data_IF_665389908078
#
_entry.id   IF_665389908078
#
_cell.length_a   1.000
_cell.length_b   1.000
_cell.length_c   1.000
_cell.angle_alpha   90.00
_cell.angle_beta   90.00
_cell.angle_gamma   90.00
#
_symmetry.space_group_name_H-M   'P 1'
#
loop_
_entity.id
_entity.type
_entity.pdbx_description
1 polymer ?
#
# COMPACT_ATOMS: atom_id res chain seq x y z
N UNK A 1 -24.04 -34.15 -9.98
CA UNK A 1 -24.16 -33.18 -10.40
C UNK A 1 -22.96 -32.02 -9.62
N UNK A 2 -22.20 -31.89 -10.24
CA UNK A 2 -20.82 -31.28 -9.97
C UNK A 2 -21.37 -29.75 -9.61
N UNK A 3 -21.01 -29.13 -8.26
CA UNK A 3 -21.05 -27.74 -8.15
C UNK A 3 -19.77 -27.66 -8.80
N UNK A 4 -19.97 -26.69 -9.69
CA UNK A 4 -18.96 -25.80 -10.40
C UNK A 4 -18.68 -24.58 -9.72
N UNK A 5 -17.87 -24.33 -8.48
CA UNK A 5 -17.77 -22.60 -8.00
C UNK A 5 -16.76 -22.21 -9.05
N UNK A 6 -17.90 -21.40 -9.87
CA UNK A 6 -17.69 -20.02 -10.77
C UNK A 6 -17.38 -19.09 -10.29
N UNK A 7 -17.31 -18.63 -8.88
CA UNK A 7 -17.04 -17.77 -8.25
C UNK A 7 -16.22 -17.82 -7.10
N UNK A 8 -15.07 -17.05 -6.71
CA UNK A 8 -14.61 -16.72 -5.75
C UNK A 8 -14.38 -15.58 -4.82
N UNK A 9 -14.94 -15.78 -3.34
CA UNK A 9 -14.64 -14.44 -2.78
C UNK A 9 -13.29 -14.67 -1.79
N UNK A 10 -12.29 -13.24 -1.90
CA UNK A 10 -11.23 -13.29 -1.14
C UNK A 10 -11.28 -12.14 0.08
N UNK A 11 -11.22 -12.40 0.96
CA UNK A 11 -11.08 -11.23 2.31
C UNK A 11 -9.66 -11.24 2.82
N UNK A 12 -8.51 -9.88 2.80
CA UNK A 12 -7.37 -9.76 3.15
C UNK A 12 -7.45 -8.63 4.49
N UNK A 13 -6.49 -9.07 5.62
CA UNK A 13 -5.77 -8.43 6.70
C UNK A 13 -4.73 -8.23 6.35
N UNK A 14 -3.73 -7.17 6.15
CA UNK A 14 -2.41 -7.46 6.53
C UNK A 14 -1.71 -6.17 7.23
N UNK A 15 -1.15 -6.37 7.96
CA UNK A 15 -0.13 -4.94 8.95
C UNK A 15 1.29 -5.12 8.51
N UNK A 16 1.88 -3.98 8.27
CA UNK A 16 3.27 -3.55 8.14
C UNK A 16 4.13 -2.65 8.15
N UNK A 17 5.07 -2.75 8.47
CA UNK A 17 5.57 -1.12 8.94
C UNK A 17 7.19 -0.79 8.71
N UNK A 18 7.99 0.26 8.39
CA UNK A 18 9.06 1.04 7.95
C UNK A 18 9.63 1.28 8.87
N UNK A 19 10.60 0.74 9.35
CA UNK A 19 11.72 1.65 10.99
C UNK A 19 11.85 2.69 10.03
N UNK A 20 12.75 3.74 10.96
CA UNK A 20 13.42 4.56 10.32
C UNK A 20 14.98 4.30 10.17
N UNK A 21 15.00 4.88 8.76
CA UNK A 21 16.40 4.87 8.55
C UNK A 21 17.50 5.42 9.26
N UNK A 22 18.72 5.09 9.10
CA UNK A 22 20.33 5.89 10.18
C UNK A 22 20.18 6.65 9.81
N UNK A 23 19.58 7.26 7.97
CA UNK A 23 19.98 8.67 7.33
C UNK A 23 18.86 9.73 8.22
N UNK A 24 17.58 9.41 8.48
CA UNK A 24 16.66 9.42 8.94
C UNK A 24 16.83 10.02 10.46
N UNK A 25 17.75 9.67 11.42
CA UNK A 25 17.69 9.07 12.86
C UNK A 25 18.82 10.01 12.89
N UNK A 26 20.17 9.75 12.34
CA UNK A 26 21.50 10.40 12.71
C UNK A 26 22.50 11.51 11.46
N UNK A 27 21.62 11.88 10.22
CA UNK A 27 22.07 12.80 9.33
C UNK A 27 22.76 13.42 10.29
N UNK A 28 23.94 14.28 9.96
CA UNK A 28 25.05 15.33 10.50
C UNK A 28 25.82 15.95 10.07
N UNK A 29 26.15 15.65 8.66
CA UNK A 29 26.50 16.32 7.57
C UNK A 29 25.74 16.77 6.40
N UNK A 30 25.19 17.45 6.49
CA UNK A 30 24.28 18.23 5.90
C UNK A 30 23.44 19.50 6.82
N UNK A 31 24.48 20.38 6.92
CA UNK A 31 23.76 21.50 7.70
C UNK A 31 22.01 21.56 7.11
N UNK A 32 21.35 21.96 6.83
CA UNK A 32 20.17 21.98 6.56
C UNK A 32 18.93 21.53 7.00
N UNK A 33 19.61 19.64 7.11
CA UNK A 33 18.42 19.01 7.56
C UNK A 33 19.36 18.51 8.77
N UNK A 34 18.25 18.33 9.71
CA UNK A 34 18.53 17.54 11.24
C UNK A 34 17.96 16.21 11.34
N UNK A 35 19.06 15.06 11.55
CA UNK A 35 18.32 13.78 11.92
C UNK A 35 17.10 13.73 13.49
N UNK A 36 16.50 12.57 13.48
CA UNK A 36 15.93 12.45 14.36
C UNK A 36 15.68 11.19 15.04
N UNK A 37 16.45 10.75 16.34
CA UNK A 37 16.68 9.64 16.98
C UNK A 37 14.95 9.37 17.90
N UNK A 38 14.21 10.32 18.02
CA UNK A 38 12.90 9.80 18.81
C UNK A 38 11.84 9.26 16.97
N UNK A 39 12.24 9.14 16.25
CA UNK A 39 11.31 8.70 15.06
C UNK A 39 10.81 7.33 15.47
N UNK A 40 8.99 7.43 15.26
CA UNK A 40 8.52 6.54 15.34
C UNK A 40 8.34 5.62 14.18
N UNK A 41 8.52 3.70 13.62
CA UNK A 41 8.57 3.52 12.74
C UNK A 41 6.92 3.78 11.97
N UNK A 42 6.98 4.08 11.07
CA UNK A 42 5.61 4.17 10.25
C UNK A 42 4.87 2.59 9.64
N UNK A 43 3.85 3.03 10.03
CA UNK A 43 2.76 1.73 9.94
C UNK A 43 1.69 1.29 8.84
N UNK A 44 1.18 0.62 8.11
CA UNK A 44 0.41 0.62 7.43
C UNK A 44 -0.36 -1.06 7.34
N UNK A 45 -2.04 -0.21 7.78
CA UNK A 45 -2.58 -1.64 8.13
C UNK A 45 -3.73 -1.67 6.20
N UNK A 46 -3.75 -2.85 5.81
CA UNK A 46 -4.01 -3.28 4.60
C UNK A 46 -5.53 -3.82 4.29
N UNK A 47 -6.84 -3.41 3.92
CA UNK A 47 -7.85 -4.27 3.97
C UNK A 47 -8.26 -4.26 2.38
N UNK A 48 -8.67 -5.78 1.86
CA UNK A 48 -8.39 -6.04 0.52
C UNK A 48 -9.62 -6.68 0.58
N UNK A 49 -10.67 -6.44 -0.37
CA UNK A 49 -11.98 -7.96 -0.63
C UNK A 49 -12.09 -7.80 -2.08
N UNK A 50 -12.09 -9.13 -2.96
CA UNK A 50 -11.97 -9.48 -3.86
C UNK A 50 -12.69 -10.49 -4.24
N UNK A 51 -13.59 -10.31 -5.46
CA UNK A 51 -14.14 -11.33 -5.83
C UNK A 51 -14.40 -11.38 -7.34
N UNK A 52 -14.16 -12.67 -7.94
CA UNK A 52 -13.48 -13.67 -9.27
C UNK A 52 -14.57 -14.53 -9.88
N UNK A 53 -15.18 -14.36 -10.86
CA UNK A 53 -15.99 -15.12 -11.73
C UNK A 53 -15.54 -15.47 -12.65
N UNK A 54 -15.73 -16.52 -13.56
CA UNK A 54 -15.62 -17.62 -14.31
C UNK A 54 -17.13 -17.65 -14.98
N UNK A 55 -16.90 -16.53 -15.87
CA UNK A 55 -18.13 -16.39 -16.89
C UNK A 55 -18.75 -17.79 -17.96
N UNK A 56 -17.46 -17.97 -18.11
CA UNK A 56 -17.46 -18.91 -19.13
C UNK A 56 -16.64 -19.59 -19.22
N UNK A 57 -16.49 -20.91 -19.99
CA UNK A 57 -14.88 -21.74 -20.46
C UNK A 57 -13.95 -20.78 -20.99
N UNK A 58 -14.11 -19.52 -21.40
CA UNK A 58 -13.70 -18.81 -22.47
C UNK A 58 -12.97 -17.29 -21.58
N UNK A 59 -14.33 -17.19 -20.59
CA UNK A 59 -13.92 -15.57 -20.23
C UNK A 59 -14.07 -15.58 -18.75
N UNK A 60 -13.56 -14.86 -17.52
CA UNK A 60 -13.19 -14.79 -16.11
C UNK A 60 -12.71 -13.35 -16.00
N UNK A 61 -13.81 -13.29 -14.65
CA UNK A 61 -13.11 -11.47 -14.40
C UNK A 61 -12.99 -11.37 -12.92
N UNK A 62 -12.32 -10.36 -12.89
CA UNK A 62 -12.38 -10.68 -11.26
C UNK A 62 -12.62 -9.14 -11.04
N UNK A 63 -12.69 -8.16 -9.68
CA UNK A 63 -12.82 -6.95 -9.39
C UNK A 63 -12.02 -6.88 -7.44
N UNK A 64 -11.39 -6.12 -7.55
CA UNK A 64 -10.86 -6.14 -6.08
C UNK A 64 -10.78 -4.56 -5.69
N UNK A 65 -11.37 -4.15 -4.31
CA UNK A 65 -11.23 -3.45 -3.39
C UNK A 65 -10.22 -3.43 -3.04
N UNK A 66 -9.42 -2.21 -2.30
CA UNK A 66 -8.44 -2.07 -1.47
C UNK A 66 -8.59 -0.57 -0.78
N UNK A 67 -8.07 -0.99 0.38
CA UNK A 67 -7.71 0.55 1.22
C UNK A 67 -6.62 0.13 2.26
N UNK A 68 -6.04 1.23 2.34
CA UNK A 68 -4.93 1.32 3.20
C UNK A 68 -4.91 2.89 3.90
N UNK A 69 -4.55 2.10 5.56
CA UNK A 69 -4.47 3.26 6.82
C UNK A 69 -2.90 3.15 6.74
N UNK A 70 -2.18 3.59 6.47
CA UNK A 70 -0.84 4.82 6.47
C UNK A 70 -1.01 5.71 7.90
N UNK A 71 0.26 5.14 8.99
CA UNK A 71 0.42 6.38 10.12
C UNK A 71 1.87 6.43 10.34
N UNK A 72 1.95 7.59 11.28
CA UNK A 72 3.14 8.26 11.78
C UNK A 72 4.27 8.58 9.80
N UNK A 73 3.38 8.85 9.14
CA UNK A 73 4.67 9.06 8.21
C UNK A 73 5.74 10.17 8.33
N UNK A 74 7.29 9.37 7.78
CA UNK A 74 8.15 10.63 8.03
C UNK A 74 8.82 11.45 7.22
N UNK A 75 8.57 12.64 7.49
CA UNK A 75 8.58 13.52 6.90
C UNK A 75 9.55 14.96 7.49
N UNK A 76 9.78 15.54 6.76
CA UNK A 76 10.69 16.87 6.90
C UNK A 76 9.73 18.22 7.65
N UNK A 77 10.04 18.44 8.83
CA UNK A 77 9.65 19.53 8.94
C UNK A 77 10.54 20.62 9.45
N UNK A 78 10.21 22.07 8.81
CA UNK A 78 11.40 23.41 9.12
C UNK A 78 11.07 24.04 10.83
N UNK A 79 12.43 23.72 11.58
CA UNK A 79 12.13 24.11 12.52
C UNK A 79 11.69 25.58 12.60
N UNK A 80 10.91 26.10 13.43
CA UNK A 80 10.17 27.29 13.63
C UNK A 80 11.26 28.35 14.00
N UNK A 81 12.70 27.64 15.39
CA UNK A 81 13.44 28.20 15.75
C UNK A 81 14.73 28.98 14.69
N UNK A 82 14.71 27.96 13.90
CA UNK A 82 16.06 27.83 12.63
C UNK A 82 15.81 27.51 11.12
N UNK A 83 14.37 28.40 11.01
CA UNK A 83 13.93 28.24 9.66
C UNK A 83 14.92 28.36 8.20
N UNK A 84 16.58 28.05 8.63
CA UNK A 84 17.31 26.93 7.64
C UNK A 84 17.54 25.55 7.99
N UNK A 85 16.91 25.07 8.96
CA UNK A 85 17.06 23.65 8.75
C UNK A 85 15.03 22.94 9.28
N UNK A 86 15.89 22.04 8.38
CA UNK A 86 14.54 20.60 8.27
C UNK A 86 14.91 19.81 9.16
N UNK A 87 14.07 19.51 9.75
CA UNK A 87 14.34 18.02 10.68
C UNK A 87 13.19 16.88 10.48
N UNK A 88 13.86 15.63 10.68
CA UNK A 88 12.90 14.57 10.40
C UNK A 88 11.66 14.16 11.40
N UNK A 89 10.47 14.21 11.44
CA UNK A 89 9.25 13.62 12.37
C UNK A 89 8.40 13.17 11.47
N UNK A 90 7.55 12.44 12.26
CA UNK A 90 6.54 11.72 12.38
C UNK A 90 5.30 12.88 11.64
N UNK A 91 4.96 12.74 10.82
CA UNK A 91 4.23 13.83 10.25
C UNK A 91 3.28 13.45 9.43
N UNK A 92 1.83 13.36 10.06
CA UNK A 92 0.55 12.98 9.64
C UNK A 92 0.20 11.58 9.03
N UNK A 93 -0.79 11.67 8.61
CA UNK A 93 -1.36 9.98 8.11
C UNK A 93 -2.20 9.89 6.76
N UNK A 94 -1.79 8.69 5.55
CA UNK A 94 -2.16 8.72 4.95
C UNK A 94 -3.38 7.75 4.26
N UNK A 95 -4.68 7.81 3.86
CA UNK A 95 -5.34 6.93 3.26
C UNK A 95 -5.48 6.79 1.99
N UNK A 96 -5.36 5.70 1.19
CA UNK A 96 -4.76 5.12 -0.14
C UNK A 96 -6.43 4.05 -0.56
N UNK A 97 -7.04 4.59 -1.12
CA UNK A 97 -8.06 3.45 -1.68
C UNK A 97 -8.10 3.59 -3.23
N UNK A 98 -8.74 2.15 -3.54
CA UNK A 98 -9.33 2.15 -4.93
C UNK A 98 -9.91 0.61 -5.37
N UNK A 99 -9.90 0.88 -6.59
CA UNK A 99 -10.76 -0.44 -7.17
C UNK A 99 -9.70 -0.74 -8.20
N UNK A 100 -9.50 -2.16 -8.82
CA UNK A 100 -8.99 -2.95 -9.41
C UNK A 100 -9.64 -4.16 -10.39
N UNK A 101 -9.61 -3.98 -11.73
CA UNK A 101 -10.56 -5.20 -12.34
C UNK A 101 -9.53 -5.61 -13.36
N UNK A 102 -9.32 -7.04 -13.77
CA UNK A 102 -9.40 -8.48 -14.30
C UNK A 102 -10.05 -8.29 -14.98
N UNK A 103 -9.79 -8.65 -16.47
CA UNK A 103 -10.63 -9.71 -17.29
C UNK A 103 -9.54 -10.66 -18.08
N UNK A 104 -9.84 -11.69 -18.12
CA UNK A 104 -9.09 -12.85 -18.97
C UNK A 104 -10.17 -13.50 -19.87
N UNK A 105 -9.44 -13.35 -20.97
CA UNK A 105 -10.15 -13.99 -22.79
C UNK A 105 -9.24 -14.97 -23.10
N UNK A 106 -9.84 -16.37 -23.24
CA UNK A 106 -9.13 -17.56 -23.84
C UNK A 106 -9.70 -17.20 -25.50
N UNK A 107 -9.29 -17.17 -26.39
CA UNK A 107 -9.01 -16.78 -27.64
C UNK A 107 -8.47 -18.20 -28.42
N UNK A 108 -8.72 -19.68 -28.41
CA UNK A 108 -8.02 -20.16 -29.05
C UNK A 108 -9.37 -20.77 -30.26
N UNK A 109 -8.88 -20.80 -31.26
CA UNK A 109 -9.29 -21.84 -32.62
C UNK A 109 -9.51 -22.73 -31.88
N UNK A 110 -10.26 -23.61 -31.94
CA UNK A 110 -9.99 -24.75 -31.98
C UNK A 110 -10.03 -25.73 -34.05
N UNK A 111 -8.94 -25.67 -34.08
CA UNK A 111 -8.47 -25.88 -35.17
C UNK A 111 -8.15 -27.76 -35.28
N UNK A 112 -9.26 -28.58 -35.82
CA UNK A 112 -9.51 -29.86 -35.83
C UNK A 112 -10.05 -29.53 -37.29
#
# INVERSE_FOLDING_TARGET
>A
MGVHENASLKVLYGEAFRAPSFEEMYITNQPAIEGNEDLDPETIRSYEVGLSYQMNKYVACSVNYFYNDVEDLIGMRTLENDPGTSRFENLGDAHIQGIEMETKVDITKGNY
#
